data_IF_447036943968
#
_entry.id   IF_447036943968
#
_cell.length_a   1.000
_cell.length_b   1.000
_cell.length_c   1.000
_cell.angle_alpha   90.00
_cell.angle_beta   90.00
_cell.angle_gamma   90.00
#
_symmetry.space_group_name_H-M   'P 1'
#
loop_
_entity.id
_entity.type
_entity.pdbx_description
1 polymer ?
#
# COMPACT_ATOMS: atom_id res chain seq x y z
N UNK A 1 32.62 14.44 -20.87
CA UNK A 1 33.15 12.69 -20.62
C UNK A 1 32.67 12.80 -18.86
N UNK A 2 31.70 12.46 -19.06
CA UNK A 2 31.16 11.16 -18.30
C UNK A 2 31.82 10.81 -17.33
N UNK A 3 30.75 10.23 -15.92
CA UNK A 3 29.06 10.40 -16.14
C UNK A 3 29.35 10.32 -14.50
N UNK A 4 29.13 11.30 -13.40
CA UNK A 4 28.99 11.08 -11.82
C UNK A 4 27.67 10.41 -11.77
N UNK A 5 27.26 9.16 -11.54
CA UNK A 5 26.51 8.65 -11.27
C UNK A 5 26.06 8.38 -9.75
N UNK A 6 24.79 9.56 -9.67
CA UNK A 6 24.15 9.87 -8.66
C UNK A 6 23.64 8.25 -8.07
N UNK A 7 24.29 7.60 -7.30
CA UNK A 7 23.88 6.79 -6.26
C UNK A 7 22.51 7.54 -5.07
N UNK A 8 21.29 7.63 -5.88
CA UNK A 8 20.67 8.26 -4.67
C UNK A 8 19.73 7.36 -3.88
N UNK A 9 20.39 7.04 -2.38
CA UNK A 9 20.00 6.90 -1.66
C UNK A 9 18.62 7.01 -1.22
N UNK A 10 17.68 5.78 -1.02
CA UNK A 10 16.18 5.96 -0.43
C UNK A 10 16.35 7.02 0.94
N UNK A 11 16.23 7.99 1.16
CA UNK A 11 16.18 8.67 2.24
C UNK A 11 14.53 8.72 2.44
N UNK A 12 14.47 7.33 3.14
CA UNK A 12 12.83 7.48 4.16
C UNK A 12 12.74 8.76 5.13
N UNK A 13 12.17 9.81 5.16
CA UNK A 13 11.48 10.74 6.03
C UNK A 13 10.55 10.39 6.71
N UNK A 14 10.65 10.27 7.97
CA UNK A 14 9.95 10.26 9.07
C UNK A 14 9.63 11.43 9.65
N UNK A 15 8.14 11.43 9.05
CA UNK A 15 6.66 12.11 10.18
C UNK A 15 6.60 12.19 11.47
N UNK A 16 6.26 13.12 12.79
CA UNK A 16 6.00 13.31 13.54
C UNK A 16 3.78 13.59 13.06
N UNK A 17 3.31 12.81 13.26
CA UNK A 17 2.06 13.08 13.70
C UNK A 17 1.38 14.89 13.84
N UNK A 18 1.37 15.94 12.73
CA UNK A 18 1.59 16.75 13.11
C UNK A 18 -0.26 16.99 13.83
N UNK A 19 -0.14 18.27 15.06
CA UNK A 19 -0.97 19.09 15.42
C UNK A 19 -1.13 19.68 13.91
N UNK A 20 -2.35 20.58 13.32
CA UNK A 20 -2.73 21.44 12.89
C UNK A 20 -1.41 22.50 11.95
N UNK A 21 -0.39 22.49 12.56
CA UNK A 21 0.82 23.08 10.89
C UNK A 21 2.22 22.38 10.83
N UNK A 22 1.78 21.51 9.64
CA UNK A 22 3.07 21.34 8.49
C UNK A 22 3.92 19.70 8.93
N UNK A 23 4.08 18.82 8.31
CA UNK A 23 4.73 17.66 8.93
C UNK A 23 6.44 17.83 9.27
N UNK A 24 6.54 17.86 10.21
CA UNK A 24 8.22 17.67 10.19
C UNK A 24 9.40 16.56 10.30
N UNK A 25 10.14 16.57 9.62
CA UNK A 25 11.07 15.46 9.50
C UNK A 25 11.93 14.79 10.31
N UNK A 26 11.80 14.54 11.63
CA UNK A 26 12.13 14.01 12.94
C UNK A 26 13.62 13.26 12.61
N UNK A 27 13.54 12.35 11.78
CA UNK A 27 14.55 11.64 11.52
C UNK A 27 14.91 10.92 9.81
N UNK A 28 15.92 11.48 8.97
CA UNK A 28 16.52 10.34 7.16
C UNK A 28 16.87 9.32 8.23
N UNK A 29 16.41 7.54 8.24
CA UNK A 29 17.12 6.51 7.64
C UNK A 29 17.29 6.35 6.53
N UNK A 30 18.66 6.05 6.47
CA UNK A 30 19.04 5.03 4.94
C UNK A 30 18.92 3.68 5.56
N UNK A 31 18.27 3.51 5.52
CA UNK A 31 18.08 1.80 5.54
C UNK A 31 19.41 1.32 4.27
N UNK A 32 19.97 0.13 5.12
CA UNK A 32 20.89 -0.71 4.52
C UNK A 32 20.02 -1.71 3.33
N UNK A 33 19.73 -0.69 2.02
CA UNK A 33 19.56 -1.48 0.82
C UNK A 33 20.51 -1.93 -0.20
N UNK A 34 20.78 -3.16 -0.95
CA UNK A 34 21.79 -3.06 -1.74
C UNK A 34 21.36 -2.34 -3.45
N UNK A 35 22.50 -1.50 -3.34
CA UNK A 35 22.01 -0.33 -4.76
C UNK A 35 21.39 -0.32 -5.88
N UNK A 36 21.73 -1.84 -6.27
CA UNK A 36 21.24 -3.09 -7.54
C UNK A 36 19.81 -3.22 -7.66
N UNK A 37 19.23 -3.62 -5.96
CA UNK A 37 17.86 -3.75 -5.73
C UNK A 37 16.97 -2.71 -5.59
N UNK A 38 17.68 -1.59 -5.36
CA UNK A 38 17.06 -0.15 -4.77
C UNK A 38 16.95 0.49 -6.36
N UNK A 39 17.88 0.11 -7.34
CA UNK A 39 17.88 0.31 -8.42
C UNK A 39 16.24 -0.10 -9.12
N UNK A 40 16.84 -1.57 -8.87
CA UNK A 40 15.61 -2.41 -9.64
C UNK A 40 14.00 -2.22 -9.44
N UNK A 41 13.93 -2.09 -7.93
CA UNK A 41 12.19 -1.94 -7.52
C UNK A 41 11.80 -0.55 -7.30
N UNK A 42 12.77 0.03 -6.88
CA UNK A 42 12.36 1.78 -6.95
C UNK A 42 12.20 2.59 -8.26
N UNK A 43 12.81 2.10 -9.40
CA UNK A 43 12.50 2.46 -10.78
C UNK A 43 11.21 2.05 -11.71
N UNK A 44 10.62 3.23 -11.99
CA UNK A 44 9.19 2.98 -12.35
C UNK A 44 9.19 1.80 -13.69
N UNK A 45 8.17 1.19 -13.48
CA UNK A 45 7.94 0.57 -14.84
C UNK A 45 7.88 1.25 -16.34
N UNK A 46 7.97 0.13 -17.59
CA UNK A 46 7.86 0.80 -18.51
C UNK A 46 6.60 0.53 -18.74
N UNK A 47 6.04 1.41 -19.69
CA UNK A 47 4.42 1.40 -19.98
C UNK A 47 4.14 -0.46 -20.85
N UNK A 48 5.20 -1.28 -21.70
CA UNK A 48 4.93 -2.33 -22.26
C UNK A 48 4.72 -3.39 -20.60
N UNK A 49 5.32 -3.17 -19.71
CA UNK A 49 5.67 -3.96 -18.55
C UNK A 49 3.79 -3.79 -17.70
N UNK A 50 3.50 -2.19 -17.90
CA UNK A 50 2.31 -1.89 -16.69
C UNK A 50 1.38 -2.47 -17.43
N UNK A 51 0.87 -2.30 -18.62
CA UNK A 51 -0.30 -2.83 -19.89
C UNK A 51 0.04 -4.27 -19.87
N UNK A 52 0.59 -5.18 -19.62
CA UNK A 52 0.75 -6.44 -19.32
C UNK A 52 -0.07 -6.75 -18.27
N UNK A 53 0.94 -6.38 -17.06
CA UNK A 53 0.14 -6.54 -15.61
C UNK A 53 -1.37 -5.89 -15.81
N UNK A 54 -2.01 -4.88 -16.35
CA UNK A 54 -3.22 -4.18 -16.26
C UNK A 54 -4.52 -5.18 -16.88
N UNK A 55 -3.92 -5.42 -17.93
CA UNK A 55 -4.25 -6.79 -18.44
C UNK A 55 -4.67 -8.26 -18.14
N UNK A 56 -3.80 -8.07 -17.52
CA UNK A 56 -3.58 -9.76 -17.01
C UNK A 56 -4.58 -9.47 -15.47
N UNK A 57 -4.43 -9.00 -14.47
CA UNK A 57 -5.46 -8.10 -13.60
C UNK A 57 -7.18 -8.68 -14.02
N UNK A 58 -6.99 -7.86 -15.11
CA UNK A 58 -8.60 -7.98 -15.61
C UNK A 58 -8.68 -9.20 -15.91
N UNK A 59 -8.15 -9.79 -17.16
CA UNK A 59 -8.49 -11.62 -17.03
C UNK A 59 -8.64 -12.49 -16.36
N UNK A 60 -7.95 -11.84 -14.81
CA UNK A 60 -8.00 -12.32 -13.34
C UNK A 60 -8.91 -11.54 -12.66
N UNK A 61 -10.02 -10.93 -13.26
CA UNK A 61 -11.17 -10.64 -12.22
C UNK A 61 -10.98 -9.35 -11.45
N UNK A 62 -10.08 -8.91 -11.76
CA UNK A 62 -8.96 -7.82 -10.60
C UNK A 62 -9.26 -6.20 -11.57
N UNK A 63 -10.32 -5.37 -11.34
CA UNK A 63 -10.34 -4.26 -12.37
C UNK A 63 -8.81 -3.32 -12.11
N UNK A 64 -7.98 -3.00 -13.14
CA UNK A 64 -6.86 -2.38 -12.92
C UNK A 64 -7.78 -0.95 -14.19
N UNK A 65 -7.10 0.40 -12.95
CA UNK A 65 -7.39 2.06 -13.11
C UNK A 65 -6.02 2.18 -13.15
N UNK A 66 -5.64 3.05 -14.34
CA UNK A 66 -4.16 4.24 -14.41
C UNK A 66 -4.31 5.72 -14.06
N UNK A 67 -3.49 6.30 -13.15
CA UNK A 67 -3.16 7.63 -12.89
C UNK A 67 -2.03 7.85 -12.93
N UNK A 68 -1.71 9.20 -13.94
CA UNK A 68 -0.53 9.76 -14.36
C UNK A 68 0.55 10.57 -12.64
N UNK A 69 -0.38 10.19 -11.63
CA UNK A 69 0.72 10.92 -10.62
C UNK A 69 -0.52 10.78 -8.99
N UNK A 70 -0.25 10.65 -7.88
CA UNK A 70 -0.86 10.48 -7.16
C UNK A 70 -2.05 11.46 -6.55
N UNK A 71 -2.17 12.81 -7.59
CA UNK A 71 -3.33 13.76 -7.16
C UNK A 71 -4.76 13.24 -8.04
N UNK A 72 -4.45 12.68 -9.07
CA UNK A 72 -5.38 12.30 -9.70
C UNK A 72 -5.55 10.40 -9.36
N UNK A 73 -4.27 9.36 -8.75
CA UNK A 73 -4.86 8.51 -8.00
C UNK A 73 -5.94 8.88 -6.81
N UNK A 74 -5.38 9.80 -5.94
CA UNK A 74 -6.74 10.34 -4.67
C UNK A 74 -8.12 10.51 -5.27
N UNK A 75 -8.40 11.60 -6.50
CA UNK A 75 -9.74 11.99 -7.18
C UNK A 75 -10.01 10.55 -8.15
N UNK A 76 -9.46 9.29 -8.59
CA UNK A 76 -9.99 8.24 -8.93
C UNK A 76 -10.29 7.26 -7.35
N UNK A 77 -9.56 6.94 -6.54
CA UNK A 77 -10.09 6.36 -5.31
C UNK A 77 -11.61 6.88 -4.55
N UNK A 78 -11.16 8.04 -4.08
CA UNK A 78 -11.98 8.56 -3.86
C UNK A 78 -13.65 8.56 -4.40
N UNK A 79 -13.95 8.77 -6.10
CA UNK A 79 -14.20 8.30 -6.75
C UNK A 79 -15.33 6.84 -6.71
N UNK A 80 -14.61 6.26 -6.04
CA UNK A 80 -14.54 4.72 -6.33
C UNK A 80 -15.57 4.55 -4.63
N UNK A 81 -15.74 5.54 -3.92
CA UNK A 81 -15.63 5.29 -2.54
C UNK A 81 -17.13 5.71 -2.30
N UNK A 82 -18.36 5.54 -1.97
CA UNK A 82 -19.78 5.64 -1.90
C UNK A 82 -19.67 6.89 -0.29
N UNK A 83 -20.16 7.79 -0.65
CA UNK A 83 -20.26 8.74 0.81
C UNK A 83 -21.08 8.12 1.63
N UNK A 84 -20.78 8.39 3.12
CA UNK A 84 -21.28 7.83 4.22
C UNK A 84 -20.57 5.99 4.37
N UNK A 85 -19.77 5.63 3.48
CA UNK A 85 -19.80 4.38 3.60
C UNK A 85 -18.53 4.17 4.98
N UNK A 86 -17.91 2.67 5.82
CA UNK A 86 -17.29 2.36 6.58
C UNK A 86 -15.91 1.92 5.85
N UNK A 87 -15.20 2.80 5.99
CA UNK A 87 -13.56 2.85 5.39
C UNK A 87 -12.81 2.23 6.53
N UNK A 88 -12.17 1.11 5.87
CA UNK A 88 -10.58 0.87 6.99
C UNK A 88 -9.48 0.68 5.95
N UNK A 89 -8.31 0.81 6.37
CA UNK A 89 -7.28 0.66 5.84
C UNK A 89 -5.77 0.41 6.76
N UNK A 90 -4.87 -0.44 5.90
CA UNK A 90 -3.78 -0.72 6.93
C UNK A 90 -2.62 0.48 7.24
N UNK A 91 -1.60 0.38 7.19
CA UNK A 91 -0.70 1.35 6.74
C UNK A 91 0.32 1.02 5.59
N UNK A 92 0.47 2.23 5.30
CA UNK A 92 0.22 2.16 3.38
C UNK A 92 1.05 3.34 3.47
N UNK A 93 1.81 3.55 3.09
CA UNK A 93 3.08 4.77 2.87
C UNK A 93 2.26 5.09 1.14
N UNK A 94 1.94 4.57 0.40
CA UNK A 94 1.27 4.67 -0.91
C UNK A 94 -0.14 5.69 -0.59
N UNK A 95 -0.74 5.25 0.30
CA UNK A 95 -1.90 5.96 0.77
C UNK A 95 -1.95 7.42 1.12
N UNK A 96 -1.18 7.43 2.40
CA UNK A 96 -0.10 8.85 3.10
C UNK A 96 0.43 9.50 1.91
N UNK A 97 0.92 9.03 1.36
CA UNK A 97 1.78 9.92 0.13
C UNK A 97 1.05 10.20 -0.31
N UNK A 98 -0.18 9.58 -1.28
CA UNK A 98 -0.83 10.63 -2.19
C UNK A 98 -1.99 11.24 -1.22
N UNK A 99 -2.60 11.68 0.30
CA UNK A 99 -2.72 11.90 1.01
C UNK A 99 -4.76 11.88 0.92
N UNK A 100 -4.49 10.56 0.22
CA UNK A 100 -5.76 9.26 0.87
C UNK A 100 -6.38 9.51 2.30
N UNK A 101 -5.32 8.70 3.09
CA UNK A 101 -5.77 8.77 4.38
C UNK A 101 -6.14 10.49 4.73
N UNK A 102 -5.66 11.38 4.62
CA UNK A 102 -5.76 12.37 5.23
C UNK A 102 -7.59 12.79 4.93
N UNK A 103 -7.81 12.40 3.40
CA UNK A 103 -9.42 12.85 2.96
C UNK A 103 -10.50 12.13 3.79
N UNK A 104 -10.12 10.11 3.97
CA UNK A 104 -10.85 9.32 4.43
C UNK A 104 -11.25 9.98 5.49
N UNK A 105 -10.52 10.44 6.61
CA UNK A 105 -10.13 10.38 8.59
C UNK A 105 -10.76 11.92 8.18
N UNK A 106 -10.71 12.92 7.85
CA UNK A 106 -10.87 14.14 8.08
C UNK A 106 -12.34 14.88 7.31
N UNK A 107 -12.36 14.44 6.22
CA UNK A 107 -13.15 15.65 5.12
C UNK A 107 -14.75 14.76 5.60
N UNK A 108 -15.08 14.80 6.47
CA UNK A 108 -16.20 13.88 6.93
C UNK A 108 -17.46 13.31 6.00
N UNK A 109 -16.16 13.02 4.77
CA UNK A 109 -17.60 11.98 4.01
C UNK A 109 -18.28 10.96 4.30
N UNK A 110 -17.18 10.14 5.00
CA UNK A 110 -16.59 8.42 5.46
C UNK A 110 -16.79 8.50 6.84
N UNK A 111 -17.08 7.32 6.89
CA UNK A 111 -16.96 6.39 8.42
C UNK A 111 -15.36 6.23 8.28
N UNK A 112 -13.99 6.75 9.28
CA UNK A 112 -13.61 5.79 8.78
C UNK A 112 -13.33 4.86 10.32
N UNK A 113 -12.70 3.86 10.50
CA UNK A 113 -12.59 2.94 11.21
C UNK A 113 -11.68 3.18 11.66
N UNK A 114 -10.21 3.16 11.24
CA UNK A 114 -9.31 2.96 11.66
C UNK A 114 -8.74 3.99 13.13
N UNK A 115 -8.99 5.62 13.00
CA UNK A 115 -9.58 6.44 14.24
C UNK A 115 -10.41 5.87 15.54
N UNK A 116 -11.64 5.14 15.00
CA UNK A 116 -12.55 4.17 15.72
C UNK A 116 -11.71 3.33 16.63
N UNK A 117 -11.43 2.43 15.71
CA UNK A 117 -10.63 0.94 16.27
C UNK A 117 -9.53 1.88 17.62
N UNK A 118 -9.01 2.93 17.06
CA UNK A 118 -7.51 3.77 18.18
C UNK A 118 -8.17 3.65 19.27
N UNK A 119 -9.59 4.38 19.31
CA UNK A 119 -9.97 4.96 20.17
C UNK A 119 -10.23 3.93 21.11
N UNK A 120 -10.57 2.56 20.99
CA UNK A 120 -11.24 1.63 22.16
C UNK A 120 -10.24 0.87 22.66
N UNK A 121 -10.79 0.87 23.74
CA UNK A 121 -9.60 -0.31 24.62
C UNK A 121 -9.53 -1.62 24.23
N UNK A 122 -8.59 -2.31 24.49
CA UNK A 122 -8.08 -3.29 23.81
C UNK A 122 -8.04 -4.68 24.36
N UNK A 123 -8.34 -4.32 25.96
CA UNK A 123 -8.37 -5.53 26.83
C UNK A 123 -9.89 -5.62 26.81
N UNK A 124 -10.90 -4.72 26.94
CA UNK A 124 -12.75 -4.92 26.67
C UNK A 124 -13.41 -4.78 25.35
N UNK A 125 -12.77 -4.48 24.72
CA UNK A 125 -13.33 -4.41 23.38
C UNK A 125 -12.51 -4.94 22.15
N UNK A 126 -12.13 -6.17 22.47
CA UNK A 126 -10.92 -6.81 21.62
C UNK A 126 -11.49 -7.52 20.89
N UNK A 127 -12.90 -7.97 21.08
CA UNK A 127 -13.71 -8.78 20.18
C UNK A 127 -14.30 -7.96 18.97
N UNK A 128 -14.54 -6.45 19.69
CA UNK A 128 -15.32 -5.90 18.70
C UNK A 128 -14.21 -5.09 17.46
N UNK A 129 -13.23 -5.02 17.89
CA UNK A 129 -11.74 -4.35 17.31
C UNK A 129 -11.98 -5.60 16.20
N UNK A 130 -11.68 -6.75 16.55
CA UNK A 130 -11.95 -7.81 15.48
C UNK A 130 -12.59 -7.73 14.43
N UNK A 131 -14.16 -7.53 14.74
CA UNK A 131 -15.28 -7.51 14.18
C UNK A 131 -15.38 -6.24 12.88
N UNK A 132 -14.76 -5.67 13.74
CA UNK A 132 -14.60 -3.60 13.05
C UNK A 132 -13.65 -4.00 11.76
N UNK A 133 -11.94 -4.29 12.21
CA UNK A 133 -11.09 -4.92 11.34
C UNK A 133 -11.44 -5.64 9.94
N UNK A 134 -12.21 -6.85 10.31
CA UNK A 134 -11.75 -7.83 9.37
C UNK A 134 -13.05 -7.69 8.33
N UNK A 135 -14.06 -7.23 8.41
CA UNK A 135 -15.28 -7.03 7.56
C UNK A 135 -15.61 -5.49 7.16
N UNK A 136 -14.49 -4.80 6.64
CA UNK A 136 -15.48 -3.23 6.15
C UNK A 136 -16.05 -3.26 5.39
N UNK A 137 -16.54 -2.23 4.55
CA UNK A 137 -17.34 -1.95 3.30
C UNK A 137 -16.26 -2.00 2.43
N UNK A 138 -15.79 -1.25 2.58
CA UNK A 138 -14.11 -0.56 1.72
C UNK A 138 -13.06 -0.71 2.58
N UNK A 139 -11.96 -1.54 1.70
CA UNK A 139 -10.85 -1.91 2.49
C UNK A 139 -9.75 -0.78 1.22
N UNK A 140 -9.19 -0.17 1.80
CA UNK A 140 -8.09 0.58 0.69
C UNK A 140 -6.59 -0.24 1.82
N UNK A 141 -5.76 -0.01 0.13
CA UNK A 141 -4.34 0.17 1.01
C UNK A 141 -3.51 0.10 -0.10
N UNK A 142 -2.40 -1.27 -0.05
CA UNK A 142 -0.97 -0.87 -1.44
C UNK A 142 -0.97 -2.65 -1.12
N UNK A 143 -0.05 -3.01 -1.97
CA UNK A 143 0.57 -4.71 -2.21
C UNK A 143 2.25 -4.53 -2.31
N UNK A 144 2.72 -5.30 -1.94
CA UNK A 144 3.72 -4.96 -2.23
C UNK A 144 4.56 -5.45 -3.63
N UNK A 145 3.91 -6.36 -4.50
CA UNK A 145 4.27 -6.76 -5.61
C UNK A 145 2.55 -6.98 -6.36
N UNK A 146 3.01 -6.86 -7.87
CA UNK A 146 2.22 -7.02 -8.81
C UNK A 146 2.80 -7.85 -9.91
N UNK A 147 2.56 -8.83 -10.01
CA UNK A 147 2.88 -9.91 -11.27
C UNK A 147 2.50 -9.04 -12.69
N UNK A 148 3.20 -9.40 -13.57
CA UNK A 148 2.85 -9.09 -15.36
C UNK A 148 1.75 -10.08 -15.71
N UNK A 149 1.73 -11.12 -14.50
CA UNK A 149 1.02 -11.97 -14.88
C UNK A 149 -0.44 -11.69 -13.95
N UNK A 150 -0.92 -10.95 -13.33
CA UNK A 150 -2.06 -10.40 -12.67
C UNK A 150 -2.17 -10.89 -11.46
N UNK A 151 -0.80 -11.06 -10.67
CA UNK A 151 -1.01 -12.12 -9.40
C UNK A 151 -0.33 -10.74 -8.50
N UNK A 152 -1.32 -10.53 -7.14
CA UNK A 152 -1.28 -9.73 -6.10
C UNK A 152 -0.38 -10.22 -4.89
N UNK A 153 0.46 -9.82 -4.56
CA UNK A 153 1.50 -9.83 -3.43
C UNK A 153 1.28 -8.91 -1.97
N UNK A 154 0.76 -9.33 -0.99
CA UNK A 154 0.72 -8.58 0.41
C UNK A 154 1.53 -9.33 1.39
N UNK A 155 2.68 -8.72 1.95
CA UNK A 155 3.26 -8.99 3.07
C UNK A 155 2.74 -8.12 4.32
N UNK A 156 2.97 -9.27 5.27
CA UNK A 156 2.91 -8.52 6.95
C UNK A 156 2.81 -8.95 7.89
N UNK A 157 2.98 -8.24 8.93
CA UNK A 157 3.66 -8.69 10.32
C UNK A 157 2.37 -9.30 11.08
N UNK A 158 1.50 -8.52 11.09
CA UNK A 158 0.00 -8.69 12.04
C UNK A 158 -0.80 -9.68 11.33
N UNK A 159 -0.69 -9.25 9.64
CA UNK A 159 -1.96 -9.51 9.22
C UNK A 159 -3.13 -9.01 8.77
N UNK A 160 -3.39 -7.97 10.11
CA UNK A 160 -4.66 -7.21 9.48
C UNK A 160 -5.20 -6.92 8.94
N UNK A 161 -4.53 -6.80 7.94
CA UNK A 161 -5.34 -6.08 6.21
C UNK A 161 -5.26 -7.48 5.39
N UNK A 162 -4.52 -8.50 5.55
CA UNK A 162 -4.82 -9.52 4.86
C UNK A 162 -6.39 -10.25 4.83
N UNK A 163 -6.27 -10.42 5.90
CA UNK A 163 -8.20 -11.06 5.64
C UNK A 163 -9.53 -10.15 5.31
N UNK A 164 -8.88 -8.72 5.02
CA UNK A 164 -10.21 -7.88 4.46
C UNK A 164 -9.82 -7.88 3.01
N UNK A 165 -8.56 -8.63 2.90
CA UNK A 165 -8.25 -8.41 1.24
C UNK A 165 -8.28 -9.42 0.86
N UNK A 166 -8.50 -10.72 1.22
CA UNK A 166 -9.09 -12.18 1.36
C UNK A 166 -10.54 -12.31 0.77
N UNK A 167 -10.94 -11.79 1.55
CA UNK A 167 -12.96 -11.91 1.95
C UNK A 167 -13.47 -11.04 2.45
N UNK A 168 -12.70 -10.33 3.53
CA UNK A 168 -13.63 -9.68 4.64
C UNK A 168 -14.50 -8.61 4.34
N UNK A 169 -13.38 -7.57 3.14
CA UNK A 169 -14.25 -6.17 2.49
C UNK A 169 -15.40 -6.98 1.04
N UNK A 170 -16.04 -5.88 1.45
CA UNK A 170 -17.09 -5.80 0.11
C UNK A 170 -16.55 -5.51 -1.24
N UNK A 171 -15.48 -4.34 -0.73
CA UNK A 171 -14.39 -3.93 -1.94
C UNK A 171 -13.16 -3.38 -1.39
N UNK A 172 -12.15 -3.67 -2.22
CA UNK A 172 -11.26 -3.94 -1.85
C UNK A 172 -10.06 -2.78 -3.07
N UNK A 173 -9.67 -1.87 -2.79
CA UNK A 173 -8.97 -1.00 -3.50
C UNK A 173 -7.38 -0.61 -3.11
N UNK A 174 -6.67 -0.52 -4.16
CA UNK A 174 -5.45 -0.95 -3.93
C UNK A 174 -4.65 0.19 -4.96
N UNK A 175 -3.85 0.89 -4.45
CA UNK A 175 -3.29 1.73 -4.52
C UNK A 175 -1.81 1.55 -4.56
N UNK A 176 -1.25 1.60 -6.01
CA UNK A 176 0.03 0.85 -6.34
C UNK A 176 0.87 1.67 -7.23
N UNK A 177 2.03 1.90 -7.28
CA UNK A 177 2.79 2.73 -8.10
C UNK A 177 3.70 1.33 -9.18
N UNK A 178 3.45 2.07 -10.03
CA UNK A 178 4.00 1.53 -11.21
C UNK A 178 5.97 0.51 -11.33
N UNK A 179 6.23 0.98 -9.74
CA UNK A 179 7.73 0.59 -9.36
C UNK A 179 7.77 -0.55 -8.84
N UNK A 180 6.19 -1.12 -8.62
CA UNK A 180 6.23 -2.45 -7.47
C UNK A 180 5.50 -3.68 -8.88
N UNK A 181 5.40 -3.49 -10.24
CA UNK A 181 5.37 -4.24 -10.78
C UNK A 181 6.65 -5.43 -11.31
N UNK A 182 6.17 -6.24 -10.82
CA UNK A 182 7.31 -7.79 -11.40
C UNK A 182 7.01 -8.92 -12.45
N UNK A 183 8.28 -9.53 -12.68
CA UNK A 183 7.71 -10.66 -13.72
C UNK A 183 7.18 -11.63 -13.35
N UNK A 184 7.23 -12.37 -12.06
CA UNK A 184 6.60 -13.36 -11.38
C UNK A 184 6.63 -13.44 -10.45
N UNK A 185 6.24 -14.51 -9.68
CA UNK A 185 5.82 -14.20 -7.69
C UNK A 185 7.35 -14.86 -7.16
N UNK A 186 8.91 -15.27 -8.04
CA UNK A 186 9.58 -15.21 -7.23
C UNK A 186 10.49 -14.13 -7.16
N UNK A 187 10.47 -13.04 -8.07
CA UNK A 187 10.59 -11.66 -7.83
C UNK A 187 10.13 -11.19 -7.36
N UNK A 188 8.40 -10.93 -7.12
CA UNK A 188 7.62 -10.56 -6.08
C UNK A 188 7.81 -10.82 -4.58
N UNK A 189 8.65 -11.86 -4.24
CA UNK A 189 8.79 -12.46 -3.03
C UNK A 189 10.12 -11.69 -2.82
N UNK A 190 11.24 -11.87 -3.57
CA UNK A 190 12.75 -11.16 -3.30
C UNK A 190 12.57 -9.65 -3.41
N UNK A 191 11.24 -9.08 -4.04
CA UNK A 191 11.37 -8.10 -3.54
C UNK A 191 10.68 -7.43 -2.53
N UNK A 192 9.57 -8.46 -1.98
CA UNK A 192 9.58 -8.39 -0.20
C UNK A 192 10.38 -8.39 0.32
N UNK A 193 11.24 -9.30 0.61
CA UNK A 193 12.31 -9.55 1.49
C UNK A 193 13.41 -8.87 1.30
N UNK A 194 14.13 -8.24 0.16
CA UNK A 194 15.73 -7.55 -0.04
C UNK A 194 15.10 -5.76 -0.38
N UNK A 195 14.13 -6.01 -0.69
CA UNK A 195 13.19 -4.27 -0.98
C UNK A 195 12.58 -3.59 0.14
N UNK A 196 11.67 -4.04 -0.21
CA UNK A 196 10.01 -4.19 0.90
C UNK A 196 10.12 -3.61 2.36
N UNK A 197 10.77 -4.97 3.08
CA UNK A 197 11.20 -5.36 4.68
C UNK A 197 12.26 -4.63 5.43
N UNK A 198 13.28 -4.30 4.68
CA UNK A 198 14.56 -3.24 5.16
C UNK A 198 13.81 -1.66 5.32
N UNK A 199 13.23 -1.53 4.20
CA UNK A 199 12.57 -0.31 4.34
C UNK A 199 11.18 -0.14 5.12
N UNK A 200 10.50 -1.37 5.28
CA UNK A 200 9.29 -1.35 6.28
C UNK A 200 9.82 -1.66 7.99
N UNK A 201 10.87 -1.97 8.18
CA UNK A 201 11.72 -2.42 9.60
C UNK A 201 11.96 -1.28 10.16
N UNK A 202 12.92 -0.01 9.07
CA UNK A 202 13.48 0.95 9.37
C UNK A 202 12.20 1.78 10.10
N UNK A 203 11.14 2.37 8.93
CA UNK A 203 10.00 2.69 9.04
C UNK A 203 9.41 2.68 10.82
N UNK A 204 9.03 1.44 11.18
CA UNK A 204 8.47 0.78 12.47
C UNK A 204 9.18 0.81 13.21
N UNK A 205 10.49 0.80 13.57
CA UNK A 205 11.42 1.05 14.16
C UNK A 205 11.98 2.52 14.67
N UNK A 206 11.30 3.66 13.93
CA UNK A 206 11.33 5.04 14.00
C UNK A 206 10.18 5.45 14.57
N UNK A 207 8.91 5.02 13.63
CA UNK A 207 7.58 4.91 13.94
C UNK A 207 6.95 4.66 15.13
N UNK A 208 7.38 3.45 15.69
CA UNK A 208 6.52 2.66 17.01
C UNK A 208 7.36 2.11 17.62
N UNK A 209 9.16 1.90 17.44
CA UNK A 209 10.15 1.77 18.31
C UNK A 209 10.19 0.17 18.89
N UNK A 210 9.39 -0.57 17.35
CA UNK A 210 9.22 -2.12 17.14
C UNK A 210 9.92 -2.36 15.80
N UNK A 211 10.73 -3.55 15.82
CA UNK A 211 10.79 -4.40 14.25
C UNK A 211 9.72 -4.93 13.70
N UNK A 212 10.07 -4.84 12.23
CA UNK A 212 8.94 -5.37 11.52
C UNK A 212 9.10 -6.74 11.28
N UNK A 213 8.37 -7.14 10.32
CA UNK A 213 8.85 -8.78 10.06
C UNK A 213 8.02 -8.99 8.93
N UNK A 214 8.58 -10.55 7.94
CA UNK A 214 7.44 -10.94 6.99
C UNK A 214 6.88 -12.09 7.58
N UNK A 215 5.91 -12.14 8.10
CA UNK A 215 5.43 -12.87 9.00
C UNK A 215 4.24 -13.76 8.32
N UNK A 216 3.91 -13.25 7.36
CA UNK A 216 2.39 -13.96 6.59
C UNK A 216 2.43 -12.94 5.42
N UNK A 217 2.42 -14.02 4.32
CA UNK A 217 2.53 -13.32 2.81
C UNK A 217 1.02 -14.10 2.05
N UNK A 218 0.47 -13.03 1.70
CA UNK A 218 -0.78 -13.30 0.80
C UNK A 218 -0.53 -13.15 -0.92
N UNK A 219 -1.16 -14.04 -1.58
CA UNK A 219 -0.98 -14.52 -2.97
C UNK A 219 -2.12 -14.27 -3.35
N UNK A 220 -2.93 -13.41 -4.20
CA UNK A 220 -4.54 -13.15 -4.82
C UNK A 220 -3.73 -12.92 -6.52
N UNK A 221 -4.07 -14.76 -6.73
CA UNK A 221 -3.86 -14.74 -8.08
C UNK A 221 -5.76 -14.20 -8.94
N UNK A 222 -6.77 -14.37 -8.82
CA UNK A 222 -8.06 -14.16 -9.08
C UNK A 222 -9.10 -13.80 -8.22
N UNK A 223 -9.84 -12.44 -8.43
CA UNK A 223 -11.10 -12.40 -7.70
C UNK A 223 -12.20 -12.93 -8.31
N UNK A 224 -13.40 -13.37 -7.84
CA UNK A 224 -14.52 -14.24 -8.62
C UNK A 224 -15.64 -13.56 -8.39
N UNK A 225 -15.23 -12.46 -7.46
CA UNK A 225 -16.46 -11.53 -7.15
C UNK A 225 -16.68 -9.90 -8.04
N UNK A 226 -17.17 -9.97 -9.21
CA UNK A 226 -17.13 -8.93 -9.92
C UNK A 226 -16.99 -7.88 -9.41
N UNK A 227 -15.40 -6.97 -9.84
CA UNK A 227 -15.41 -5.61 -9.38
C UNK A 227 -15.17 -5.58 -7.52
N UNK A 228 -15.27 -6.69 -7.39
CA UNK A 228 -14.68 -6.30 -5.77
C UNK A 228 -13.08 -5.73 -5.25
N UNK A 229 -12.62 -6.15 -6.26
CA UNK A 229 -10.95 -5.84 -6.05
C UNK A 229 -11.03 -4.86 -7.31
N UNK A 230 -10.02 -3.86 -6.66
CA UNK A 230 -9.59 -2.53 -8.31
C UNK A 230 -8.37 -2.38 -7.51
N UNK A 231 -7.50 -2.54 -8.45
CA UNK A 231 -5.80 -1.54 -8.88
C UNK A 231 -5.81 -0.50 -9.48
N UNK A 232 -5.46 0.51 -8.23
CA UNK A 232 -5.00 2.02 -9.15
C UNK A 232 -4.00 1.69 -9.51
N UNK A 233 -3.39 1.63 -10.54
CA UNK A 233 -1.58 1.76 -11.03
C UNK A 233 -1.73 3.45 -10.96
N UNK A 234 -0.38 4.00 -10.81
CA UNK A 234 -0.01 5.34 -10.36
C UNK A 234 1.59 5.29 -10.88
N UNK A 235 1.61 6.56 -12.03
CA UNK A 235 3.27 6.75 -12.65
C UNK A 235 3.99 7.50 -11.76
N UNK A 236 4.19 6.75 -10.66
CA UNK A 236 4.78 7.87 -9.40
C UNK A 236 5.19 6.43 -8.63
N UNK A 237 6.47 6.79 -7.86
CA UNK A 237 6.93 5.97 -7.08
C UNK A 237 6.59 5.86 -5.86
N UNK A 238 5.35 5.45 -5.35
CA UNK A 238 4.42 5.33 -4.19
C UNK A 238 4.96 4.00 -2.95
N UNK A 239 5.14 4.50 -2.23
CA UNK A 239 5.69 3.78 -0.68
C UNK A 239 6.78 2.34 -1.86
N UNK A 240 7.34 1.60 -0.88
CA UNK A 240 8.03 0.72 -1.21
C UNK A 240 7.10 -0.73 -1.25
#
# INVERSE_FOLDING_TARGET
MCNQIAVGYLRLQVYQPAGAEGKIVIAELIPDVDPDVEGRFGSLADEARVRRAARALDANGINALRAANAAEAKRIVLGLIPDGSQVHHGASQSLDVSGITDEIEKSGRYEPLRPRIYSMDRKTQADEIRHLSSAPEVMLGSVHAVTETGSLLAASMGGSQLGPYVSGAARVILVVGTQKIVSDLEEGLRRIDEYAFPLEDARAQAAYGIHSAVNKVLIINREIAPGRITVVFVDEVLGF
#
